data_IF_150955765369
#
_entry.id   IF_150955765369
#
_cell.length_a   1.000
_cell.length_b   1.000
_cell.length_c   1.000
_cell.angle_alpha   90.00
_cell.angle_beta   90.00
_cell.angle_gamma   90.00
#
_symmetry.space_group_name_H-M   'P 1'
#
loop_
_entity.id
_entity.type
_entity.pdbx_description
1 polymer ?
#
# COMPACT_ATOMS: atom_id res chain seq x y z
N UNK A 1 -21.51 -7.81 -1.56
CA UNK A 1 -20.82 -6.49 -0.78
C UNK A 1 -21.36 -5.15 -0.31
N UNK A 2 -21.60 -4.88 0.54
CA UNK A 2 -22.46 -4.10 0.82
C UNK A 2 -21.69 -2.67 0.48
N UNK A 3 -22.55 -1.19 0.07
CA UNK A 3 -21.93 0.33 -0.11
C UNK A 3 -20.58 0.48 0.81
N UNK A 4 -20.91 0.06 2.08
CA UNK A 4 -19.61 0.09 2.40
C UNK A 4 -18.56 -0.25 2.49
N UNK A 5 -18.13 -1.54 1.75
CA UNK A 5 -17.39 -2.01 2.26
C UNK A 5 -17.01 -2.32 0.66
N UNK A 6 -17.71 -1.65 -0.30
CA UNK A 6 -17.19 -0.92 -1.93
C UNK A 6 -16.14 0.25 -1.27
N UNK A 7 -16.67 1.06 -0.55
CA UNK A 7 -16.04 2.30 -0.13
C UNK A 7 -14.78 2.27 0.31
N UNK A 8 -14.83 0.94 1.29
CA UNK A 8 -13.55 0.79 1.93
C UNK A 8 -12.06 0.34 0.84
N UNK A 9 -12.90 -0.73 0.15
CA UNK A 9 -11.86 -1.38 -0.69
C UNK A 9 -11.32 -0.29 -1.84
N UNK A 10 -12.87 0.96 -2.09
CA UNK A 10 -11.86 1.50 -3.19
C UNK A 10 -11.10 2.49 -2.43
N UNK A 11 -10.95 2.73 -1.00
CA UNK A 11 -10.29 3.89 -0.04
C UNK A 11 -8.72 2.95 0.07
N UNK A 12 -8.75 1.99 -0.05
CA UNK A 12 -7.66 0.92 -0.47
C UNK A 12 -7.15 0.93 -1.12
N UNK A 13 -7.81 0.95 -2.19
CA UNK A 13 -7.18 0.49 -3.52
C UNK A 13 -6.20 2.08 -3.90
N UNK A 14 -6.93 3.39 -3.46
CA UNK A 14 -6.32 4.46 -3.48
C UNK A 14 -5.24 4.23 -2.52
N UNK A 15 -4.96 4.07 -1.39
CA UNK A 15 -3.87 3.96 -0.76
C UNK A 15 -2.42 3.11 -0.99
N UNK A 16 -2.94 2.39 -1.43
CA UNK A 16 -2.30 1.23 -2.14
C UNK A 16 -1.37 1.95 -3.57
N UNK A 17 -2.37 2.94 -4.04
CA UNK A 17 -1.45 3.48 -5.40
C UNK A 17 -0.44 4.87 -4.76
N UNK A 18 -1.22 5.35 -3.97
CA UNK A 18 -0.65 6.66 -3.28
C UNK A 18 1.05 6.04 -2.69
N UNK A 19 0.58 4.60 -1.67
CA UNK A 19 1.87 3.73 -0.70
C UNK A 19 2.91 3.59 -2.42
N UNK A 20 2.46 3.09 -2.85
CA UNK A 20 3.65 2.34 -3.95
C UNK A 20 4.39 3.25 -4.84
N UNK A 21 3.77 4.85 -5.37
CA UNK A 21 4.34 5.93 -5.65
C UNK A 21 5.18 6.33 -4.55
N UNK A 22 4.34 6.78 -3.03
CA UNK A 22 5.41 6.95 -2.17
C UNK A 22 6.86 6.54 -1.85
N UNK A 23 6.99 5.56 -2.02
CA UNK A 23 7.94 4.33 -1.82
C UNK A 23 9.08 4.53 -3.11
N UNK A 24 8.81 4.17 -4.44
CA UNK A 24 9.69 4.81 -5.49
C UNK A 24 10.26 6.54 -5.02
N UNK A 25 9.52 7.10 -4.55
CA UNK A 25 9.67 8.69 -4.50
C UNK A 25 10.88 8.28 -3.29
N UNK A 26 10.65 7.75 -2.47
CA UNK A 26 11.53 7.44 -1.28
C UNK A 26 12.96 7.00 -1.74
N UNK A 27 12.85 5.74 -2.84
CA UNK A 27 13.90 4.72 -3.16
C UNK A 27 14.74 5.96 -4.02
N UNK A 28 14.06 6.49 -5.26
CA UNK A 28 14.63 7.81 -5.92
C UNK A 28 15.74 8.46 -5.32
N UNK A 29 14.89 9.31 -4.41
CA UNK A 29 15.67 9.95 -3.17
C UNK A 29 16.61 9.48 -2.55
N UNK A 30 16.49 8.22 -2.38
CA UNK A 30 17.78 7.57 -1.18
C UNK A 30 19.11 7.39 -2.18
N UNK A 31 18.54 6.99 -3.71
CA UNK A 31 20.08 6.58 -4.54
C UNK A 31 20.16 8.21 -4.94
N UNK A 32 19.52 9.03 -5.40
CA UNK A 32 20.13 10.44 -6.02
C UNK A 32 21.03 11.13 -4.23
N UNK A 33 20.44 10.71 -3.21
CA UNK A 33 21.50 11.43 -2.27
C UNK A 33 22.69 10.21 -2.05
N UNK A 34 22.70 8.94 -2.56
CA UNK A 34 23.65 8.41 -2.41
C UNK A 34 24.55 8.49 -3.25
N UNK A 35 24.54 8.97 -4.44
CA UNK A 35 25.31 9.23 -5.60
C UNK A 35 25.61 10.81 -5.83
N UNK A 36 25.28 11.54 -4.65
CA UNK A 36 25.43 12.81 -4.38
C UNK A 36 25.46 13.64 -5.27
N UNK A 37 23.73 13.18 -6.74
CA UNK A 37 23.35 14.25 -7.28
C UNK A 37 22.31 15.46 -6.50
N UNK A 38 22.02 15.16 -5.43
CA UNK A 38 20.74 16.30 -4.36
C UNK A 38 21.22 16.22 -3.45
N UNK A 39 20.42 17.04 -2.97
CA UNK A 39 20.19 17.50 -1.32
C UNK A 39 19.52 16.72 -0.76
N UNK A 40 19.75 15.99 0.58
CA UNK A 40 19.41 15.21 1.53
C UNK A 40 18.05 14.94 1.33
N UNK A 41 16.84 14.61 0.82
CA UNK A 41 15.46 14.96 0.71
C UNK A 41 14.37 13.69 1.44
N UNK A 42 15.71 12.62 1.74
CA UNK A 42 15.01 11.29 2.72
C UNK A 42 14.35 11.34 3.83
N UNK A 43 15.04 12.29 4.73
CA UNK A 43 14.29 12.81 6.59
C UNK A 43 13.15 13.67 5.85
N UNK A 44 12.98 14.36 4.62
CA UNK A 44 10.97 14.51 4.68
C UNK A 44 10.30 13.83 3.91
N UNK A 45 10.53 13.03 2.67
CA UNK A 45 10.36 11.71 1.96
C UNK A 45 9.74 10.63 3.22
N UNK A 46 10.62 10.10 3.69
CA UNK A 46 10.79 8.94 4.79
C UNK A 46 9.23 9.12 5.55
N UNK A 47 9.37 9.87 6.42
CA UNK A 47 8.17 10.18 7.17
C UNK A 47 6.82 10.00 6.50
N UNK A 48 6.72 10.78 5.67
CA UNK A 48 5.37 10.66 4.59
C UNK A 48 5.69 9.90 4.13
N UNK A 49 5.61 8.76 3.76
CA UNK A 49 5.42 7.40 3.16
C UNK A 49 5.68 6.53 4.40
N UNK A 50 6.24 6.54 5.50
CA UNK A 50 6.13 5.96 6.64
C UNK A 50 4.47 5.56 7.23
N UNK A 51 4.00 7.55 7.11
CA UNK A 51 2.29 7.52 7.57
C UNK A 51 1.58 7.12 6.48
N UNK A 52 1.72 7.02 5.22
CA UNK A 52 1.06 6.31 4.39
C UNK A 52 0.95 4.50 4.29
N UNK A 53 2.54 4.12 4.69
CA UNK A 53 2.51 2.97 5.21
C UNK A 53 1.38 2.53 5.76
N UNK A 54 1.38 3.26 7.13
CA UNK A 54 0.17 2.71 8.15
C UNK A 54 -0.94 3.09 7.91
N UNK A 55 -0.92 3.74 7.15
CA UNK A 55 -2.70 3.93 6.72
C UNK A 55 -2.88 2.58 5.85
N UNK A 56 -1.96 2.38 5.05
CA UNK A 56 -2.09 1.20 3.97
C UNK A 56 -2.38 -0.16 4.83
N UNK A 57 -1.44 -0.24 6.04
CA UNK A 57 -2.13 -1.64 6.78
C UNK A 57 -2.97 -1.25 7.57
N UNK A 58 -3.19 -0.33 8.23
CA UNK A 58 -4.71 -0.22 8.78
C UNK A 58 -5.94 -0.44 7.81
N UNK A 59 -5.90 -0.27 7.02
CA UNK A 59 -6.65 -0.64 5.55
C UNK A 59 -6.99 -2.00 5.47
N UNK A 60 -5.61 -2.81 5.05
CA UNK A 60 -5.71 -4.06 5.07
C UNK A 60 -6.33 -5.14 6.54
N UNK A 61 -5.93 -4.41 7.50
CA UNK A 61 -6.22 -5.01 8.91
C UNK A 61 -7.92 -4.99 9.04
N UNK A 62 -8.37 -3.74 8.72
CA UNK A 62 -9.74 -3.37 8.37
C UNK A 62 -10.44 -4.19 6.86
N UNK A 63 -10.27 -4.59 6.01
CA UNK A 63 -10.24 -5.26 4.79
C UNK A 63 -9.99 -6.82 5.15
N UNK A 64 -9.39 -7.29 6.19
CA UNK A 64 -9.43 -8.66 6.41
C UNK A 64 -10.21 -8.91 6.96
N UNK A 65 -10.99 -8.07 8.21
CA UNK A 65 -12.58 -8.58 9.34
C UNK A 65 -13.67 -8.31 8.19
N UNK A 66 -13.63 -7.80 7.52
CA UNK A 66 -15.21 -6.87 6.50
C UNK A 66 -14.96 -7.99 4.60
N UNK A 67 -14.40 -8.14 4.84
CA UNK A 67 -13.66 -9.58 3.72
C UNK A 67 -13.69 -10.84 4.02
N UNK A 68 -13.61 -10.62 5.17
CA UNK A 68 -13.31 -12.51 6.12
C UNK A 68 -11.69 -12.92 5.81
N UNK A 69 -10.40 -11.77 4.62
CA UNK A 69 -9.36 -12.72 4.42
C UNK A 69 -9.06 -13.31 5.07
N UNK A 70 -8.35 -14.79 4.63
CA UNK A 70 -7.18 -15.44 5.29
C UNK A 70 -5.97 -14.83 5.94
N UNK A 71 -5.10 -15.78 6.38
CA UNK A 71 -3.64 -15.70 7.25
C UNK A 71 -2.82 -15.27 5.65
N UNK A 72 -3.06 -16.10 4.84
CA UNK A 72 -2.28 -16.10 3.55
C UNK A 72 -2.67 -14.70 2.47
N UNK A 73 -3.53 -14.39 2.22
CA UNK A 73 -3.63 -13.45 1.40
C UNK A 73 -3.66 -11.43 2.53
N UNK A 74 -4.04 -11.81 4.09
CA UNK A 74 -3.56 -10.87 4.74
C UNK A 74 -1.97 -10.22 4.68
N UNK A 75 -1.08 -12.01 4.96
CA UNK A 75 0.05 -11.83 5.05
C UNK A 75 0.66 -11.35 3.78
N UNK A 76 0.33 -11.90 2.23
CA UNK A 76 0.77 -11.60 1.24
C UNK A 76 0.27 -9.74 0.69
N UNK A 77 -0.61 -9.25 1.38
CA UNK A 77 -0.78 -7.77 1.28
C UNK A 77 -0.22 -7.46 1.69
N UNK A 78 0.49 -7.31 3.32
CA UNK A 78 1.57 -6.87 3.45
C UNK A 78 2.80 -7.00 3.66
N UNK A 79 3.36 -7.92 2.96
CA UNK A 79 4.74 -8.64 2.23
C UNK A 79 4.58 -7.51 1.14
N UNK A 80 3.70 -7.37 0.03
CA UNK A 80 3.29 -6.67 -1.27
C UNK A 80 3.74 -5.22 -0.39
N UNK A 81 3.40 -4.05 0.41
CA UNK A 81 3.63 -3.11 0.62
C UNK A 81 5.14 -3.12 1.18
N UNK A 82 6.22 -3.46 1.32
CA UNK A 82 7.15 -3.61 1.45
C UNK A 82 8.53 -3.79 0.51
N UNK A 83 8.18 -4.35 -0.81
CA UNK A 83 8.42 -4.39 -2.28
C UNK A 83 8.10 -3.03 -2.83
N UNK A 84 8.93 -2.40 -3.62
CA UNK A 84 8.54 -1.49 -4.41
C UNK A 84 7.83 -1.49 -5.64
N UNK A 85 6.73 -1.14 -5.71
CA UNK A 85 5.41 -1.59 -6.50
C UNK A 85 4.38 -2.13 -6.21
N UNK A 86 4.41 -3.04 -5.12
CA UNK A 86 4.15 -4.29 -4.52
C UNK A 86 2.27 -3.84 -4.45
N UNK A 87 2.31 -2.48 -3.78
CA UNK A 87 0.82 -1.89 -3.82
C UNK A 87 -0.04 -2.11 -5.42
N UNK A 88 0.86 -1.35 -6.08
CA UNK A 88 -0.10 -1.54 -7.44
C UNK A 88 -0.34 -2.72 -7.78
N UNK A 89 0.18 -4.46 -7.62
CA UNK A 89 -0.22 -5.54 -7.94
C UNK A 89 -1.24 -6.11 -6.58
N UNK A 90 -1.58 -5.58 -5.37
CA UNK A 90 -2.05 -5.69 -4.33
C UNK A 90 -3.77 -5.02 -4.68
N UNK A 91 -3.91 -3.68 -5.67
CA UNK A 91 -4.97 -2.98 -6.18
C UNK A 91 -5.52 -3.87 -7.25
N UNK A 92 -4.50 -4.56 -8.03
CA UNK A 92 -5.09 -5.73 -9.01
C UNK A 92 -5.77 -6.38 -8.08
N UNK A 93 -5.22 -7.42 -7.59
CA UNK A 93 -5.83 -8.58 -7.04
C UNK A 93 -6.21 -8.22 -5.83
N UNK A 94 -6.65 -7.42 -5.08
CA UNK A 94 -7.61 -7.41 -4.42
C UNK A 94 -9.16 -7.13 -4.89
N UNK A 95 -9.13 -6.08 -5.48
CA UNK A 95 -10.22 -5.96 -6.61
C UNK A 95 -10.78 -7.06 -7.27
N UNK A 96 -10.31 -8.12 -7.69
CA UNK A 96 -10.34 -9.48 -8.40
C UNK A 96 -10.76 -10.08 -6.99
N UNK A 97 -10.59 -10.25 -5.57
CA UNK A 97 -10.48 -11.54 -4.94
C UNK A 97 -12.29 -10.94 -3.93
N UNK A 98 -12.05 -9.39 -4.06
CA UNK A 98 -13.39 -9.02 -3.42
C UNK A 98 -14.75 -9.23 -4.57
N UNK A 99 -14.58 -9.95 -5.56
CA UNK A 99 -15.41 -10.48 -6.31
C UNK A 99 -15.49 -11.55 -6.41
N UNK A 100 -14.83 -12.13 -5.77
CA UNK A 100 -14.78 -13.71 -5.94
C UNK A 100 -15.40 -14.26 -4.32
N UNK A 101 -15.48 -14.02 -3.63
CA UNK A 101 -15.98 -13.75 -2.02
C UNK A 101 -17.36 -13.14 -1.66
N UNK A 102 -17.96 -13.57 -1.76
CA UNK A 102 -18.84 -12.74 -1.66
C UNK A 102 -19.49 -12.53 -0.24
#
# INVERSE_FOLDING_TARGET
MSRSQERLLLGFRVVAVIEAVSYVALVLASIAHRIGQTQNFVPRIGPVHGVIFLAYLSYALLLRRVLRWDASTTLFVILAAVIPLGGIYVEQRVGKLARLKP
#
